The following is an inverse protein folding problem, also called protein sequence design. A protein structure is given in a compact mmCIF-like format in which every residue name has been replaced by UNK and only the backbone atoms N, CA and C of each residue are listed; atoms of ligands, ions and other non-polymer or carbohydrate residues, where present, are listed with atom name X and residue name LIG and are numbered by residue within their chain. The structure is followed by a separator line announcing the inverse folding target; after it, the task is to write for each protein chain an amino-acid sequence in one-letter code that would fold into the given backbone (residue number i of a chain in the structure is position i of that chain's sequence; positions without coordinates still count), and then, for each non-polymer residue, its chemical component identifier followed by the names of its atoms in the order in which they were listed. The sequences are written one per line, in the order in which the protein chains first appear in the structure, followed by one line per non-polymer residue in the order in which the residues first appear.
data_IF_076242381583
#
_entry.id   IF_076242381583
#
_cell.length_a   1.000
_cell.length_b   1.000
_cell.length_c   1.000
_cell.angle_alpha   90.00
_cell.angle_beta   90.00
_cell.angle_gamma   90.00
#
_symmetry.space_group_name_H-M   'P 1'
#
loop_
_entity.id
_entity.type
_entity.pdbx_description
1 polymer ?
2 non-polymer ?
3 non-polymer ?
4 non-polymer ?
5 water ?
#
# COMPACT_ATOMS: atom_id res chain seq x y z
N UNK A 1 -14.29 -4.52 8.92
CA UNK A 1 -12.89 -4.41 8.40
C UNK A 1 -12.26 -3.07 8.70
N UNK A 2 -11.14 -2.78 8.04
CA UNK A 2 -10.36 -1.57 8.31
C UNK A 2 -11.20 -0.29 8.16
N UNK A 3 -11.92 -0.22 7.04
CA UNK A 3 -12.77 0.93 6.73
C UNK A 3 -13.88 1.13 7.76
N UNK A 4 -14.51 0.04 8.23
CA UNK A 4 -15.51 0.16 9.31
C UNK A 4 -14.87 0.66 10.61
N UNK A 5 -13.67 0.15 10.91
CA UNK A 5 -12.95 0.55 12.13
C UNK A 5 -12.72 2.05 12.19
N UNK A 6 -12.35 2.64 11.07
CA UNK A 6 -12.21 4.09 10.97
C UNK A 6 -13.54 4.79 11.31
N UNK A 7 -14.67 4.28 10.81
CA UNK A 7 -16.02 4.76 11.20
C UNK A 7 -16.33 4.59 12.68
N UNK A 8 -16.02 3.41 13.25
CA UNK A 8 -16.18 3.17 14.69
C UNK A 8 -15.36 4.14 15.52
N UNK A 9 -14.08 4.31 15.16
CA UNK A 9 -13.19 5.21 15.90
C UNK A 9 -13.65 6.68 15.80
N UNK A 10 -14.03 7.12 14.60
CA UNK A 10 -14.52 8.50 14.40
C UNK A 10 -15.82 8.77 15.15
N UNK A 11 -16.70 7.78 15.19
CA UNK A 11 -17.98 7.87 15.92
C UNK A 11 -17.84 8.25 17.38
N UNK A 12 -16.73 7.84 18.01
CA UNK A 12 -16.51 8.21 19.41
C UNK A 12 -15.04 8.57 19.56
N UNK A 13 -14.63 9.56 18.78
CA UNK A 13 -13.21 9.83 18.58
C UNK A 13 -12.43 10.14 19.88
N UNK A 14 -13.00 11.02 20.71
CA UNK A 14 -12.37 11.43 21.96
C UNK A 14 -12.23 10.27 22.96
N UNK A 15 -13.25 9.41 23.04
CA UNK A 15 -13.24 8.26 23.96
C UNK A 15 -12.17 7.24 23.54
N UNK A 16 -12.14 6.87 22.26
CA UNK A 16 -11.10 5.97 21.75
C UNK A 16 -9.73 6.61 21.78
N UNK A 17 -9.65 7.89 21.42
CA UNK A 17 -8.35 8.53 21.35
C UNK A 17 -7.71 8.51 22.72
N UNK A 18 -8.47 8.93 23.74
CA UNK A 18 -7.97 9.02 25.10
C UNK A 18 -7.62 7.64 25.66
N UNK A 19 -8.48 6.65 25.43
CA UNK A 19 -8.21 5.30 25.93
C UNK A 19 -6.98 4.64 25.33
N UNK A 20 -6.77 4.85 24.03
CA UNK A 20 -5.65 4.20 23.36
C UNK A 20 -4.37 4.93 23.71
N UNK A 21 -4.42 6.25 23.74
CA UNK A 21 -3.25 7.01 24.09
C UNK A 21 -2.78 6.69 25.51
N UNK A 22 -3.74 6.51 26.40
CA UNK A 22 -3.47 6.09 27.77
C UNK A 22 -2.89 4.70 27.83
N UNK A 23 -3.42 3.78 27.01
CA UNK A 23 -2.89 2.41 26.98
C UNK A 23 -1.45 2.47 26.52
N UNK A 24 -1.18 3.40 25.61
CA UNK A 24 0.17 3.60 25.08
C UNK A 24 1.16 4.11 26.15
N UNK A 25 0.81 5.19 26.85
CA UNK A 25 1.71 5.70 27.91
C UNK A 25 1.89 4.70 29.06
N UNK A 26 0.84 4.00 29.44
CA UNK A 26 0.96 3.03 30.55
C UNK A 26 1.76 1.78 30.21
N UNK A 27 1.69 1.35 28.95
CA UNK A 27 2.45 0.17 28.51
C UNK A 27 3.91 0.53 28.30
N UNK A 28 4.15 1.79 27.92
CA UNK A 28 5.50 2.25 27.64
C UNK A 28 5.75 3.57 28.34
N UNK A 29 6.03 3.52 29.67
CA UNK A 29 6.06 4.70 30.53
C UNK A 29 7.14 5.70 30.14
N UNK A 30 8.20 5.23 29.48
CA UNK A 30 9.25 6.09 28.95
C UNK A 30 8.70 7.10 27.97
N UNK A 31 7.63 6.74 27.26
CA UNK A 31 7.07 7.62 26.25
C UNK A 31 6.34 8.80 26.87
N UNK A 32 5.96 8.67 28.15
CA UNK A 32 5.31 9.77 28.88
C UNK A 32 6.14 11.05 28.95
N UNK A 33 7.47 10.91 29.00
CA UNK A 33 8.32 12.07 29.20
C UNK A 33 8.45 12.94 27.95
N UNK A 34 7.86 12.51 26.85
CA UNK A 34 7.74 13.39 25.67
C UNK A 34 6.63 14.42 25.87
N UNK A 35 5.74 14.14 26.82
CA UNK A 35 4.58 14.99 27.07
C UNK A 35 4.59 15.49 28.52
N UNK A 36 5.36 16.56 28.75
CA UNK A 36 5.69 17.05 30.09
C UNK A 36 4.47 17.45 30.93
N UNK A 37 3.44 17.93 30.28
CA UNK A 37 2.21 18.27 31.00
C UNK A 37 1.42 17.02 31.46
N UNK A 38 1.80 15.84 30.98
CA UNK A 38 1.16 14.56 31.41
C UNK A 38 1.92 13.78 32.49
N UNK A 39 3.13 14.23 32.82
CA UNK A 39 3.89 13.61 33.90
C UNK A 39 3.14 13.72 35.24
N UNK A 40 3.16 12.63 36.01
CA UNK A 40 2.61 12.62 37.36
C UNK A 40 1.10 12.63 37.49
N UNK A 41 0.39 12.37 36.39
CA UNK A 41 -1.08 12.34 36.43
C UNK A 41 -1.62 10.92 36.19
N UNK A 42 -2.66 10.56 36.92
CA UNK A 42 -3.39 9.30 36.74
C UNK A 42 -4.31 9.40 35.54
N UNK A 43 -4.88 8.27 35.12
CA UNK A 43 -5.74 8.20 33.94
C UNK A 43 -6.88 9.21 33.97
N UNK A 44 -7.54 9.31 35.12
CA UNK A 44 -8.74 10.14 35.25
C UNK A 44 -8.37 11.61 35.41
N UNK A 45 -7.19 11.85 35.96
CA UNK A 45 -6.67 13.20 36.04
C UNK A 45 -6.39 13.73 34.65
N UNK A 46 -5.87 12.87 33.78
CA UNK A 46 -5.61 13.25 32.39
C UNK A 46 -6.91 13.48 31.64
N UNK A 47 -7.90 12.61 31.86
CA UNK A 47 -9.23 12.74 31.25
C UNK A 47 -9.99 13.98 31.72
N UNK A 48 -9.55 14.59 32.82
CA UNK A 48 -10.19 15.81 33.30
C UNK A 48 -9.45 17.04 32.78
N UNK A 49 -8.32 16.80 32.12
CA UNK A 49 -7.53 17.88 31.51
C UNK A 49 -8.02 18.19 30.09
N UNK A 50 -8.40 19.44 29.86
CA UNK A 50 -8.91 19.86 28.57
C UNK A 50 -7.88 19.63 27.45
N UNK A 51 -6.63 20.02 27.71
CA UNK A 51 -5.57 19.88 26.73
C UNK A 51 -5.21 18.44 26.37
N UNK A 52 -5.46 17.49 27.28
CA UNK A 52 -5.23 16.08 27.02
C UNK A 52 -6.29 15.58 26.03
N UNK A 53 -7.55 15.88 26.32
CA UNK A 53 -8.63 15.60 25.38
C UNK A 53 -8.36 16.16 23.98
N UNK A 54 -8.00 17.44 23.91
CA UNK A 54 -7.80 18.06 22.60
C UNK A 54 -6.56 17.54 21.86
N UNK A 55 -5.46 17.34 22.57
CA UNK A 55 -4.30 16.74 21.94
C UNK A 55 -4.61 15.34 21.40
N UNK A 56 -5.22 14.50 22.23
CA UNK A 56 -5.50 13.12 21.82
C UNK A 56 -6.48 13.07 20.65
N UNK A 57 -7.48 13.96 20.66
CA UNK A 57 -8.41 14.08 19.55
C UNK A 57 -7.69 14.39 18.23
N UNK A 58 -6.79 15.39 18.29
CA UNK A 58 -6.10 15.85 17.09
C UNK A 58 -5.16 14.78 16.53
N UNK A 59 -4.57 14.00 17.41
CA UNK A 59 -3.66 12.96 17.02
C UNK A 59 -4.42 11.83 16.30
N UNK A 60 -5.54 11.41 16.90
CA UNK A 60 -6.28 10.32 16.34
C UNK A 60 -7.12 10.78 15.16
N UNK A 61 -7.52 12.05 15.15
CA UNK A 61 -8.10 12.61 13.93
C UNK A 61 -7.12 12.48 12.76
N UNK A 62 -5.85 12.86 12.96
CA UNK A 62 -4.86 12.80 11.88
C UNK A 62 -4.57 11.36 11.50
N UNK A 63 -4.47 10.48 12.50
CA UNK A 63 -4.22 9.06 12.23
C UNK A 63 -5.35 8.49 11.37
N UNK A 64 -6.61 8.84 11.68
CA UNK A 64 -7.73 8.35 10.85
C UNK A 64 -7.69 8.87 9.40
N UNK A 65 -7.27 10.13 9.21
CA UNK A 65 -7.07 10.74 7.89
C UNK A 65 -6.05 9.96 7.06
N UNK A 66 -4.95 9.61 7.71
CA UNK A 66 -3.86 8.87 7.07
C UNK A 66 -4.38 7.50 6.71
N UNK A 67 -5.09 6.89 7.65
CA UNK A 67 -5.73 5.59 7.46
C UNK A 67 -6.77 5.62 6.33
N UNK A 68 -7.51 6.72 6.21
CA UNK A 68 -8.51 6.85 5.13
C UNK A 68 -7.89 7.10 3.76
N UNK A 69 -6.71 7.71 3.74
CA UNK A 69 -6.01 8.01 2.48
C UNK A 69 -5.19 6.83 1.98
N UNK A 70 -5.00 5.86 2.88
CA UNK A 70 -4.19 4.69 2.64
C UNK A 70 -4.85 3.79 1.60
N UNK A 71 -4.04 3.03 0.87
CA UNK A 71 -4.51 2.03 -0.08
C UNK A 71 -4.05 0.70 0.44
N UNK A 72 -5.00 -0.17 0.78
CA UNK A 72 -4.71 -1.52 1.23
C UNK A 72 -3.73 -1.49 2.42
N UNK A 73 -4.04 -0.60 3.38
CA UNK A 73 -3.28 -0.37 4.63
C UNK A 73 -1.87 0.19 4.45
N UNK A 74 -1.58 0.69 3.26
CA UNK A 74 -0.31 1.38 2.99
C UNK A 74 -0.58 2.88 2.88
N UNK A 75 0.00 3.70 3.78
CA UNK A 75 -0.28 5.14 3.80
C UNK A 75 0.44 5.89 2.70
N UNK A 76 0.05 7.13 2.44
CA UNK A 76 0.67 7.93 1.39
C UNK A 76 2.04 8.39 1.86
N UNK A 77 2.97 8.43 0.90
CA UNK A 77 4.35 8.79 1.23
C UNK A 77 4.36 10.21 1.76
N UNK A 78 3.50 11.07 1.21
CA UNK A 78 3.41 12.45 1.69
C UNK A 78 2.80 12.56 3.08
N UNK A 79 1.89 11.64 3.42
CA UNK A 79 1.36 11.59 4.79
C UNK A 79 2.49 11.21 5.75
N UNK A 80 3.24 10.15 5.42
CA UNK A 80 4.43 9.79 6.21
C UNK A 80 5.42 10.93 6.36
N UNK A 81 5.69 11.64 5.26
CA UNK A 81 6.64 12.78 5.25
C UNK A 81 6.20 13.90 6.17
N UNK A 82 4.89 14.18 6.18
CA UNK A 82 4.27 15.13 7.10
C UNK A 82 4.68 14.84 8.54
N UNK A 83 4.58 13.58 8.95
CA UNK A 83 4.93 13.20 10.30
C UNK A 83 6.43 13.31 10.55
N UNK A 84 7.24 13.02 9.52
CA UNK A 84 8.68 13.05 9.65
C UNK A 84 9.21 14.50 9.73
N UNK A 85 8.64 15.40 8.94
CA UNK A 85 9.14 16.78 8.86
C UNK A 85 8.58 17.68 9.97
N UNK A 86 7.59 17.19 10.70
CA UNK A 86 6.98 17.98 11.76
C UNK A 86 7.93 18.24 12.93
N UNK A 87 8.00 19.51 13.31
CA UNK A 87 8.80 19.98 14.45
C UNK A 87 8.64 19.08 15.69
N UNK A 88 7.40 18.75 16.01
CA UNK A 88 7.05 17.99 17.22
C UNK A 88 7.56 16.55 17.17
N UNK A 89 7.73 16.01 15.96
CA UNK A 89 8.16 14.62 15.78
C UNK A 89 9.57 14.50 15.20
N UNK A 90 10.32 15.60 15.26
CA UNK A 90 11.66 15.63 14.67
C UNK A 90 12.66 14.76 15.41
N UNK A 91 12.55 14.71 16.74
CA UNK A 91 13.49 13.96 17.57
C UNK A 91 12.99 12.54 17.91
N UNK A 92 12.03 12.04 17.14
CA UNK A 92 11.55 10.66 17.31
C UNK A 92 12.26 9.62 16.42
N UNK A 93 12.17 8.37 16.83
CA UNK A 93 12.61 7.30 15.97
C UNK A 93 11.38 6.48 15.65
N UNK A 94 11.47 5.57 14.68
CA UNK A 94 10.31 4.78 14.25
C UNK A 94 9.81 3.93 15.40
N UNK A 95 10.72 3.56 16.31
CA UNK A 95 10.40 2.83 17.54
C UNK A 95 9.28 3.40 18.41
N UNK A 96 9.20 4.73 18.53
CA UNK A 96 8.10 5.37 19.24
C UNK A 96 6.73 5.04 18.60
N UNK A 97 6.70 5.07 17.26
CA UNK A 97 5.47 4.82 16.49
C UNK A 97 5.08 3.34 16.52
N UNK A 98 6.07 2.46 16.40
CA UNK A 98 5.89 1.02 16.56
C UNK A 98 5.21 0.70 17.89
N UNK A 99 5.68 1.35 18.96
CA UNK A 99 5.11 1.14 20.29
C UNK A 99 3.67 1.62 20.35
N UNK A 100 3.38 2.76 19.73
CA UNK A 100 2.02 3.25 19.70
C UNK A 100 1.09 2.22 19.03
N UNK A 101 1.52 1.62 17.92
CA UNK A 101 0.69 0.61 17.24
C UNK A 101 0.60 -0.74 17.96
N UNK A 102 1.65 -1.13 18.67
CA UNK A 102 1.52 -2.30 19.54
C UNK A 102 0.40 -2.05 20.55
N UNK A 103 0.47 -0.92 21.25
CA UNK A 103 -0.53 -0.58 22.24
C UNK A 103 -1.92 -0.48 21.59
N UNK A 104 -2.00 0.12 20.41
CA UNK A 104 -3.27 0.23 19.67
C UNK A 104 -3.85 -1.15 19.31
N UNK A 105 -3.01 -2.02 18.75
CA UNK A 105 -3.45 -3.37 18.35
C UNK A 105 -3.87 -4.20 19.55
N UNK A 106 -3.08 -4.15 20.62
CA UNK A 106 -3.41 -4.79 21.91
C UNK A 106 -4.77 -4.32 22.41
N UNK A 107 -4.94 -3.00 22.44
CA UNK A 107 -6.21 -2.43 22.87
C UNK A 107 -7.37 -3.02 22.06
N UNK A 108 -7.21 -3.09 20.74
CA UNK A 108 -8.30 -3.58 19.90
C UNK A 108 -8.68 -5.02 20.26
N UNK A 109 -7.67 -5.87 20.47
CA UNK A 109 -7.89 -7.28 20.83
C UNK A 109 -8.56 -7.44 22.19
N UNK A 110 -8.13 -6.66 23.17
CA UNK A 110 -8.72 -6.73 24.51
C UNK A 110 -10.15 -6.12 24.60
N UNK A 111 -10.50 -5.23 23.68
CA UNK A 111 -11.87 -4.69 23.64
C UNK A 111 -12.84 -5.80 23.25
N UNK A 112 -14.13 -5.55 23.46
CA UNK A 112 -15.16 -6.51 23.02
C UNK A 112 -15.54 -6.34 21.55
N UNK A 113 -15.15 -5.21 20.96
CA UNK A 113 -15.49 -4.85 19.57
C UNK A 113 -14.80 -5.73 18.52
N UNK A 114 -15.48 -5.92 17.40
CA UNK A 114 -14.98 -6.64 16.26
C UNK A 114 -14.05 -5.77 15.38
N UNK A 115 -13.00 -5.23 16.01
CA UNK A 115 -12.00 -4.49 15.29
C UNK A 115 -11.19 -5.46 14.44
N UNK A 116 -10.74 -5.00 13.28
CA UNK A 116 -9.84 -5.77 12.41
C UNK A 116 -8.40 -5.55 12.84
N UNK A 117 -7.98 -6.21 13.92
CA UNK A 117 -6.69 -5.89 14.56
C UNK A 117 -5.49 -6.16 13.66
N UNK A 118 -5.61 -7.21 12.86
CA UNK A 118 -4.55 -7.58 11.92
C UNK A 118 -4.35 -6.50 10.85
N UNK A 119 -5.44 -5.88 10.37
CA UNK A 119 -5.30 -4.74 9.42
C UNK A 119 -4.60 -3.53 10.05
N UNK A 120 -4.87 -3.26 11.31
CA UNK A 120 -4.19 -2.19 12.03
C UNK A 120 -2.71 -2.49 12.31
N UNK A 121 -2.41 -3.75 12.62
CA UNK A 121 -1.03 -4.22 12.68
C UNK A 121 -0.29 -3.95 11.35
N UNK A 122 -0.85 -4.40 10.22
CA UNK A 122 -0.26 -4.15 8.90
C UNK A 122 -0.10 -2.66 8.66
N UNK A 123 -1.16 -1.90 8.93
CA UNK A 123 -1.14 -0.45 8.81
C UNK A 123 0.01 0.18 9.63
N UNK A 124 0.12 -0.18 10.90
CA UNK A 124 1.25 0.29 11.74
C UNK A 124 2.61 0.00 11.15
N UNK A 125 2.79 -1.25 10.71
CA UNK A 125 4.06 -1.69 10.12
C UNK A 125 4.38 -0.94 8.84
N UNK A 126 3.38 -0.75 7.99
CA UNK A 126 3.54 -0.02 6.74
C UNK A 126 3.80 1.45 6.95
N UNK A 127 3.17 2.01 7.99
CA UNK A 127 3.45 3.40 8.36
C UNK A 127 4.89 3.55 8.83
N UNK A 128 5.33 2.65 9.70
CA UNK A 128 6.71 2.66 10.20
C UNK A 128 7.70 2.59 9.04
N UNK A 129 7.47 1.66 8.12
CA UNK A 129 8.33 1.54 6.94
C UNK A 129 8.30 2.80 6.08
N UNK A 130 7.13 3.42 5.94
CA UNK A 130 7.00 4.69 5.21
C UNK A 130 7.72 5.85 5.94
N UNK A 131 7.76 5.81 7.27
CA UNK A 131 8.51 6.81 8.08
C UNK A 131 10.03 6.68 7.86
N UNK A 132 10.55 5.44 7.89
CA UNK A 132 11.95 5.16 7.60
C UNK A 132 12.35 5.66 6.22
N UNK A 133 11.55 5.30 5.21
CA UNK A 133 11.80 5.71 3.83
C UNK A 133 11.86 7.23 3.66
N UNK A 134 11.12 7.95 4.49
CA UNK A 134 11.09 9.41 4.45
C UNK A 134 12.22 10.04 5.26
N UNK A 135 13.06 9.21 5.87
CA UNK A 135 14.24 9.71 6.54
C UNK A 135 14.20 9.69 8.05
N UNK A 136 13.12 9.17 8.65
CA UNK A 136 13.09 8.98 10.13
C UNK A 136 14.03 7.86 10.54
N UNK A 137 14.84 8.11 11.57
CA UNK A 137 15.78 7.12 12.09
C UNK A 137 15.04 6.10 12.95
N UNK B 1 5.18 -16.78 -1.93
CA UNK B 1 4.29 -15.58 -1.92
C UNK B 1 4.60 -14.66 -3.09
N UNK B 2 4.20 -13.41 -2.94
CA UNK B 2 4.33 -12.36 -3.97
C UNK B 2 5.80 -12.10 -4.38
N UNK B 3 6.70 -11.98 -3.38
CA UNK B 3 8.14 -11.75 -3.60
C UNK B 3 8.83 -12.94 -4.27
N UNK B 4 8.38 -14.14 -3.96
CA UNK B 4 8.96 -15.35 -4.57
C UNK B 4 8.52 -15.47 -6.03
N UNK B 5 7.25 -15.16 -6.27
CA UNK B 5 6.71 -15.11 -7.64
C UNK B 5 7.53 -14.20 -8.53
N UNK B 6 7.93 -13.04 -8.00
CA UNK B 6 8.85 -12.13 -8.70
C UNK B 6 10.14 -12.85 -9.16
N UNK B 7 10.78 -13.59 -8.25
CA UNK B 7 11.97 -14.38 -8.60
C UNK B 7 11.65 -15.49 -9.62
N UNK B 8 10.56 -16.22 -9.43
CA UNK B 8 10.12 -17.25 -10.40
C UNK B 8 10.01 -16.70 -11.82
N UNK B 9 9.30 -15.59 -11.98
CA UNK B 9 9.11 -14.98 -13.29
C UNK B 9 10.45 -14.47 -13.83
N UNK B 10 11.18 -13.72 -13.02
CA UNK B 10 12.53 -13.28 -13.39
C UNK B 10 13.42 -14.44 -13.83
N UNK B 11 13.24 -15.59 -13.17
CA UNK B 11 14.07 -16.76 -13.47
C UNK B 11 13.88 -17.35 -14.86
N UNK B 12 12.70 -17.10 -15.45
CA UNK B 12 12.41 -17.54 -16.82
C UNK B 12 11.54 -16.48 -17.50
N UNK B 13 12.11 -15.27 -17.55
CA UNK B 13 11.42 -14.03 -17.92
C UNK B 13 10.84 -14.02 -19.33
N UNK B 14 11.68 -14.34 -20.32
CA UNK B 14 11.22 -14.29 -21.70
C UNK B 14 10.06 -15.24 -21.95
N UNK B 15 10.14 -16.46 -21.40
CA UNK B 15 9.07 -17.45 -21.60
C UNK B 15 7.77 -17.02 -20.96
N UNK B 16 7.83 -16.67 -19.67
CA UNK B 16 6.69 -16.13 -18.92
C UNK B 16 6.12 -14.87 -19.55
N UNK B 17 6.96 -13.91 -19.90
CA UNK B 17 6.49 -12.67 -20.50
C UNK B 17 5.66 -12.94 -21.77
N UNK B 18 6.21 -13.75 -22.67
CA UNK B 18 5.57 -14.10 -23.91
C UNK B 18 4.23 -14.79 -23.67
N UNK B 19 4.26 -15.84 -22.85
CA UNK B 19 3.08 -16.65 -22.59
C UNK B 19 1.97 -15.86 -21.89
N UNK B 20 2.35 -15.00 -20.94
CA UNK B 20 1.37 -14.14 -20.28
C UNK B 20 0.82 -13.05 -21.19
N UNK B 21 1.70 -12.44 -21.98
CA UNK B 21 1.24 -11.39 -22.89
C UNK B 21 0.22 -11.94 -23.90
N UNK B 22 0.50 -13.15 -24.40
CA UNK B 22 -0.39 -13.83 -25.32
C UNK B 22 -1.72 -14.18 -24.65
N UNK B 23 -1.67 -14.62 -23.39
CA UNK B 23 -2.87 -14.91 -22.59
C UNK B 23 -3.79 -13.68 -22.52
N UNK B 24 -3.16 -12.54 -22.28
CA UNK B 24 -3.81 -11.23 -22.24
C UNK B 24 -4.45 -10.92 -23.59
N UNK B 25 -3.66 -11.02 -24.65
CA UNK B 25 -4.11 -10.68 -25.98
C UNK B 25 -5.22 -11.61 -26.44
N UNK B 26 -5.12 -12.89 -26.08
CA UNK B 26 -6.11 -13.86 -26.53
C UNK B 26 -7.41 -13.79 -25.72
N UNK B 27 -7.30 -13.57 -24.41
CA UNK B 27 -8.49 -13.40 -23.57
C UNK B 27 -9.25 -12.10 -23.88
N UNK B 28 -8.51 -11.05 -24.28
CA UNK B 28 -9.09 -9.76 -24.67
C UNK B 28 -8.63 -9.34 -26.08
N UNK B 29 -9.25 -9.95 -27.13
CA UNK B 29 -8.86 -9.69 -28.54
C UNK B 29 -8.81 -8.20 -28.93
N UNK B 30 -9.72 -7.41 -28.37
CA UNK B 30 -9.77 -5.95 -28.54
C UNK B 30 -8.42 -5.27 -28.27
N UNK B 31 -7.73 -5.77 -27.25
CA UNK B 31 -6.49 -5.14 -26.80
C UNK B 31 -5.35 -5.21 -27.82
N UNK B 32 -5.40 -6.24 -28.67
CA UNK B 32 -4.41 -6.47 -29.73
C UNK B 32 -4.35 -5.33 -30.75
N UNK B 33 -5.47 -4.59 -30.88
CA UNK B 33 -5.59 -3.45 -31.81
C UNK B 33 -4.62 -2.32 -31.48
N UNK B 34 -4.12 -2.31 -30.24
CA UNK B 34 -3.10 -1.34 -29.80
C UNK B 34 -1.69 -1.70 -30.33
N UNK B 35 -1.53 -2.94 -30.83
CA UNK B 35 -0.24 -3.45 -31.29
C UNK B 35 -0.31 -3.91 -32.76
N UNK B 36 -0.16 -2.98 -33.70
CA UNK B 36 -0.52 -3.20 -35.10
C UNK B 36 0.18 -4.40 -35.76
N UNK B 37 1.45 -4.62 -35.40
CA UNK B 37 2.21 -5.72 -36.01
C UNK B 37 2.07 -7.06 -35.29
N UNK B 38 1.13 -7.16 -34.35
CA UNK B 38 0.75 -8.47 -33.74
C UNK B 38 -0.64 -8.91 -34.23
N UNK B 39 -1.36 -8.00 -34.88
CA UNK B 39 -2.65 -8.32 -35.50
C UNK B 39 -2.51 -9.43 -36.52
N UNK B 40 -3.48 -10.35 -36.53
CA UNK B 40 -3.52 -11.42 -37.54
C UNK B 40 -2.38 -12.43 -37.46
N UNK B 41 -1.84 -12.64 -36.27
CA UNK B 41 -0.76 -13.60 -36.08
C UNK B 41 -1.06 -14.63 -34.99
N UNK B 42 -0.71 -15.88 -35.29
CA UNK B 42 -0.85 -16.97 -34.33
C UNK B 42 0.22 -16.80 -33.25
N UNK B 43 0.03 -17.49 -32.12
CA UNK B 43 1.00 -17.46 -31.01
C UNK B 43 2.41 -17.86 -31.47
N UNK B 44 2.49 -18.90 -32.31
CA UNK B 44 3.79 -19.36 -32.82
C UNK B 44 4.51 -18.38 -33.73
N UNK B 45 3.74 -17.60 -34.50
CA UNK B 45 4.28 -16.53 -35.36
C UNK B 45 4.93 -15.48 -34.49
N UNK B 46 4.17 -15.05 -33.49
CA UNK B 46 4.61 -14.03 -32.56
C UNK B 46 5.87 -14.41 -31.82
N UNK B 47 5.94 -15.67 -31.41
CA UNK B 47 7.10 -16.15 -30.68
C UNK B 47 8.38 -16.26 -31.53
N UNK B 48 8.24 -16.20 -32.85
CA UNK B 48 9.41 -16.19 -33.71
C UNK B 48 9.68 -14.80 -34.29
N UNK B 49 8.86 -13.83 -33.89
CA UNK B 49 9.07 -12.42 -34.21
C UNK B 49 9.94 -11.80 -33.12
N UNK B 50 11.18 -11.42 -33.45
CA UNK B 50 12.12 -10.87 -32.45
C UNK B 50 11.57 -9.64 -31.71
N UNK B 51 10.75 -8.84 -32.40
CA UNK B 51 10.20 -7.63 -31.81
C UNK B 51 9.20 -7.93 -30.70
N UNK B 52 8.39 -8.97 -30.90
CA UNK B 52 7.39 -9.36 -29.92
C UNK B 52 8.07 -9.80 -28.65
N UNK B 53 9.08 -10.67 -28.78
CA UNK B 53 9.87 -11.11 -27.64
C UNK B 53 10.55 -9.96 -26.90
N UNK B 54 11.28 -9.13 -27.63
CA UNK B 54 11.96 -7.97 -27.03
C UNK B 54 10.98 -7.01 -26.31
N UNK B 55 9.84 -6.74 -26.93
CA UNK B 55 8.82 -5.88 -26.33
C UNK B 55 8.21 -6.49 -25.06
N UNK B 56 7.81 -7.75 -25.13
CA UNK B 56 7.23 -8.40 -23.97
C UNK B 56 8.23 -8.55 -22.81
N UNK B 57 9.51 -8.78 -23.13
CA UNK B 57 10.52 -8.87 -22.09
C UNK B 57 10.70 -7.53 -21.35
N UNK B 58 10.72 -6.43 -22.12
CA UNK B 58 10.83 -5.07 -21.59
C UNK B 58 9.70 -4.76 -20.62
N UNK B 59 8.50 -5.20 -20.99
CA UNK B 59 7.30 -4.96 -20.21
C UNK B 59 7.38 -5.71 -18.89
N UNK B 60 7.78 -6.97 -18.96
CA UNK B 60 7.81 -7.78 -17.77
C UNK B 60 9.00 -7.52 -16.85
N UNK B 61 10.13 -7.13 -17.43
CA UNK B 61 11.27 -6.58 -16.68
C UNK B 61 10.83 -5.37 -15.84
N UNK B 62 10.14 -4.43 -16.49
CA UNK B 62 9.61 -3.25 -15.79
C UNK B 62 8.49 -3.64 -14.83
N UNK B 63 7.55 -4.49 -15.26
CA UNK B 63 6.49 -4.92 -14.35
C UNK B 63 7.05 -5.54 -13.05
N UNK B 64 8.05 -6.40 -13.21
CA UNK B 64 8.66 -7.07 -12.04
C UNK B 64 9.38 -6.08 -11.12
N UNK B 65 9.95 -5.00 -11.67
CA UNK B 65 10.59 -3.94 -10.90
C UNK B 65 9.57 -3.20 -10.06
N UNK B 66 8.46 -2.83 -10.70
CA UNK B 66 7.39 -2.14 -10.00
C UNK B 66 6.86 -3.03 -8.87
N UNK B 67 6.70 -4.32 -9.14
CA UNK B 67 6.25 -5.28 -8.15
C UNK B 67 7.28 -5.40 -7.03
N UNK B 68 8.56 -5.45 -7.39
CA UNK B 68 9.64 -5.47 -6.41
C UNK B 68 9.66 -4.26 -5.45
N UNK B 69 9.48 -3.06 -5.99
CA UNK B 69 9.51 -1.84 -5.19
C UNK B 69 8.25 -1.59 -4.35
N UNK B 70 7.19 -2.36 -4.64
CA UNK B 70 5.92 -2.26 -3.93
C UNK B 70 6.04 -2.60 -2.44
N UNK B 71 5.15 -2.05 -1.63
CA UNK B 71 5.01 -2.50 -0.24
C UNK B 71 3.61 -3.10 -0.13
N UNK B 72 3.50 -4.38 0.23
CA UNK B 72 2.21 -4.97 0.48
C UNK B 72 1.32 -4.87 -0.76
N UNK B 73 1.91 -5.15 -1.92
CA UNK B 73 1.28 -5.13 -3.22
C UNK B 73 0.75 -3.75 -3.63
N UNK B 74 1.28 -2.68 -3.03
CA UNK B 74 0.89 -1.32 -3.40
C UNK B 74 2.12 -0.65 -4.06
N UNK B 75 2.02 -0.32 -5.37
CA UNK B 75 3.24 0.16 -6.06
C UNK B 75 3.61 1.58 -5.71
N UNK B 76 4.88 1.94 -5.91
CA UNK B 76 5.33 3.32 -5.73
C UNK B 76 4.52 4.29 -6.62
N UNK B 77 4.16 5.45 -6.05
CA UNK B 77 3.55 6.54 -6.83
C UNK B 77 4.39 6.95 -8.05
N UNK B 78 5.72 6.97 -7.89
CA UNK B 78 6.61 7.35 -8.98
C UNK B 78 6.49 6.36 -10.15
N UNK B 79 6.37 5.08 -9.82
CA UNK B 79 6.25 4.03 -10.82
C UNK B 79 4.94 4.19 -11.62
N UNK B 80 3.82 4.43 -10.93
CA UNK B 80 2.56 4.75 -11.62
C UNK B 80 2.65 6.03 -12.49
N UNK B 81 3.29 7.07 -11.96
CA UNK B 81 3.52 8.30 -12.74
C UNK B 81 4.27 8.01 -14.05
N UNK B 82 5.34 7.22 -13.97
CA UNK B 82 6.11 6.84 -15.16
C UNK B 82 5.24 6.16 -16.20
N UNK B 83 4.41 5.23 -15.76
CA UNK B 83 3.46 4.56 -16.65
C UNK B 83 2.52 5.58 -17.32
N UNK B 84 1.88 6.43 -16.52
CA UNK B 84 0.87 7.36 -17.03
C UNK B 84 1.44 8.41 -17.99
N UNK B 85 2.69 8.82 -17.78
CA UNK B 85 3.33 9.93 -18.52
C UNK B 85 4.09 9.50 -19.79
N UNK B 86 4.31 8.20 -19.96
CA UNK B 86 5.01 7.67 -21.12
C UNK B 86 4.15 7.91 -22.37
N UNK B 87 4.80 8.34 -23.45
CA UNK B 87 4.13 8.64 -24.73
C UNK B 87 3.31 7.45 -25.21
N UNK B 88 3.80 6.25 -24.94
CA UNK B 88 3.18 5.04 -25.45
C UNK B 88 1.95 4.60 -24.65
N UNK B 89 1.73 5.21 -23.48
CA UNK B 89 0.64 4.82 -22.58
C UNK B 89 -0.38 5.95 -22.31
N UNK B 90 -0.11 7.13 -22.84
CA UNK B 90 -1.05 8.27 -22.78
C UNK B 90 -2.30 7.99 -23.61
N UNK B 91 -2.24 6.91 -24.38
CA UNK B 91 -3.35 6.43 -25.22
C UNK B 91 -4.37 5.54 -24.46
N UNK B 92 -4.14 5.29 -23.18
CA UNK B 92 -4.81 4.19 -22.45
C UNK B 92 -5.69 4.66 -21.28
N UNK B 93 -6.66 3.82 -20.91
CA UNK B 93 -7.43 4.01 -19.69
C UNK B 93 -7.08 2.90 -18.71
N UNK B 94 -7.63 2.96 -17.51
CA UNK B 94 -7.29 1.98 -16.46
C UNK B 94 -7.90 0.62 -16.77
N UNK B 95 -8.96 0.60 -17.57
CA UNK B 95 -9.56 -0.66 -18.05
C UNK B 95 -8.58 -1.56 -18.78
N UNK B 96 -7.68 -0.98 -19.57
CA UNK B 96 -6.66 -1.74 -20.29
C UNK B 96 -5.73 -2.52 -19.34
N UNK B 97 -5.33 -1.87 -18.26
CA UNK B 97 -4.45 -2.49 -17.27
C UNK B 97 -5.19 -3.54 -16.45
N UNK B 98 -6.43 -3.24 -16.05
CA UNK B 98 -7.30 -4.18 -15.35
C UNK B 98 -7.36 -5.53 -16.08
N UNK B 99 -7.49 -5.43 -17.40
CA UNK B 99 -7.61 -6.59 -18.26
C UNK B 99 -6.32 -7.38 -18.27
N UNK B 100 -5.20 -6.67 -18.38
CA UNK B 100 -3.88 -7.29 -18.33
C UNK B 100 -3.80 -8.13 -17.07
N UNK B 101 -4.22 -7.55 -15.95
CA UNK B 101 -4.04 -8.21 -14.65
C UNK B 101 -5.01 -9.35 -14.39
N UNK B 102 -6.24 -9.23 -14.90
CA UNK B 102 -7.17 -10.36 -14.91
C UNK B 102 -6.54 -11.55 -15.67
N UNK B 103 -5.99 -11.29 -16.86
CA UNK B 103 -5.43 -12.36 -17.68
C UNK B 103 -4.23 -12.99 -16.97
N UNK B 104 -3.42 -12.14 -16.35
CA UNK B 104 -2.23 -12.59 -15.62
C UNK B 104 -2.62 -13.50 -14.46
N UNK B 105 -3.59 -13.07 -13.68
CA UNK B 105 -4.01 -13.84 -12.53
C UNK B 105 -4.59 -15.19 -12.93
N UNK B 106 -5.41 -15.22 -13.98
CA UNK B 106 -6.03 -16.46 -14.45
C UNK B 106 -4.98 -17.40 -15.07
N UNK B 107 -3.95 -16.82 -15.69
CA UNK B 107 -2.80 -17.61 -16.19
C UNK B 107 -2.11 -18.30 -14.99
N UNK B 108 -1.86 -17.56 -13.93
CA UNK B 108 -1.22 -18.15 -12.73
C UNK B 108 -2.04 -19.26 -12.13
N UNK B 109 -3.37 -19.10 -12.18
CA UNK B 109 -4.27 -20.11 -11.64
C UNK B 109 -4.27 -21.36 -12.49
N UNK B 110 -4.36 -21.18 -13.81
CA UNK B 110 -4.42 -22.33 -14.74
C UNK B 110 -3.11 -23.12 -14.82
N UNK B 111 -1.98 -22.46 -14.56
CA UNK B 111 -0.70 -23.17 -14.50
C UNK B 111 -0.71 -24.04 -13.26
N UNK B 112 0.21 -24.99 -13.16
CA UNK B 112 0.21 -25.81 -11.95
C UNK B 112 0.95 -25.20 -10.77
N UNK B 113 1.58 -24.05 -11.01
CA UNK B 113 2.58 -23.53 -10.07
C UNK B 113 1.99 -22.78 -8.87
N UNK B 114 2.72 -22.84 -7.76
CA UNK B 114 2.31 -22.20 -6.53
C UNK B 114 2.56 -20.68 -6.55
N UNK B 115 2.06 -20.00 -7.59
CA UNK B 115 1.92 -18.55 -7.57
C UNK B 115 0.90 -18.10 -6.53
N UNK B 116 1.12 -16.94 -5.94
CA UNK B 116 0.16 -16.32 -5.06
C UNK B 116 -0.76 -15.43 -5.93
N UNK B 117 -1.70 -16.07 -6.63
CA UNK B 117 -2.52 -15.34 -7.61
C UNK B 117 -3.38 -14.21 -6.99
N UNK B 118 -3.86 -14.44 -5.78
CA UNK B 118 -4.59 -13.44 -5.00
C UNK B 118 -3.71 -12.20 -4.71
N UNK B 119 -2.42 -12.41 -4.46
CA UNK B 119 -1.53 -11.24 -4.25
C UNK B 119 -1.36 -10.46 -5.54
N UNK B 120 -1.21 -11.18 -6.67
CA UNK B 120 -1.17 -10.52 -7.98
C UNK B 120 -2.48 -9.80 -8.33
N UNK B 121 -3.61 -10.34 -7.89
CA UNK B 121 -4.94 -9.67 -8.05
C UNK B 121 -4.96 -8.34 -7.28
N UNK B 122 -4.52 -8.36 -6.02
CA UNK B 122 -4.39 -7.12 -5.24
C UNK B 122 -3.42 -6.11 -5.85
N UNK B 123 -2.26 -6.60 -6.33
CA UNK B 123 -1.26 -5.75 -6.99
C UNK B 123 -1.85 -5.11 -8.24
N UNK B 124 -2.55 -5.89 -9.05
CA UNK B 124 -3.24 -5.35 -10.24
C UNK B 124 -4.23 -4.25 -9.91
N UNK B 125 -5.11 -4.51 -8.95
CA UNK B 125 -6.06 -3.51 -8.42
C UNK B 125 -5.40 -2.30 -7.75
N UNK B 126 -4.26 -2.51 -7.07
CA UNK B 126 -3.59 -1.36 -6.47
C UNK B 126 -2.86 -0.53 -7.50
N UNK B 127 -2.34 -1.18 -8.56
CA UNK B 127 -1.76 -0.43 -9.70
C UNK B 127 -2.78 0.49 -10.38
N UNK B 128 -3.94 -0.05 -10.72
CA UNK B 128 -5.06 0.72 -11.28
C UNK B 128 -5.41 1.92 -10.40
N UNK B 129 -5.55 1.67 -9.10
CA UNK B 129 -5.81 2.73 -8.14
C UNK B 129 -4.72 3.82 -8.18
N UNK B 130 -3.46 3.39 -8.28
CA UNK B 130 -2.32 4.30 -8.38
C UNK B 130 -2.29 5.01 -9.73
N UNK B 131 -2.59 4.29 -10.81
CA UNK B 131 -2.72 4.88 -12.15
C UNK B 131 -3.81 5.96 -12.21
N UNK B 132 -4.95 5.69 -11.56
CA UNK B 132 -6.05 6.66 -11.48
C UNK B 132 -5.63 7.94 -10.74
N UNK B 133 -5.01 7.78 -9.57
CA UNK B 133 -4.64 8.98 -8.80
C UNK B 133 -3.52 9.78 -9.47
N UNK B 134 -2.76 9.14 -10.36
CA UNK B 134 -1.72 9.80 -11.15
C UNK B 134 -2.27 10.47 -12.41
N UNK B 135 -3.57 10.32 -12.65
CA UNK B 135 -4.24 11.12 -13.68
C UNK B 135 -4.77 10.37 -14.89
N UNK B 136 -4.63 9.05 -14.88
CA UNK B 136 -5.15 8.23 -15.97
C UNK B 136 -6.67 8.04 -15.82
N UNK B 137 -7.39 8.15 -16.93
CA UNK B 137 -8.84 7.94 -16.91
C UNK B 137 -9.18 6.44 -16.94
X LIG C 1 1.87 16.40 18.82
X LIG C 1 0.09 13.43 15.40
X LIG C 1 2.77 9.74 17.05
X LIG C 1 5.03 12.84 20.00
X LIG C 1 1.14 15.93 17.74
X LIG C 1 0.16 16.67 16.96
X LIG C 1 -0.33 15.85 16.02
X LIG C 1 0.31 14.56 16.16
X LIG C 1 -1.41 16.25 14.96
X LIG C 1 -0.23 18.14 17.19
X LIG C 1 -1.48 18.15 18.10
X LIG C 1 -1.82 19.56 18.50
X LIG C 1 -2.04 19.78 19.71
X LIG C 1 -1.86 20.48 17.64
X LIG C 1 0.61 12.15 15.58
X LIG C 1 0.22 10.96 14.86
X LIG C 1 0.96 9.92 15.30
X LIG C 1 1.83 10.45 16.33
X LIG C 1 -0.88 10.88 13.78
X LIG C 1 0.91 8.43 14.89
X LIG C 1 0.66 7.98 13.65
X LIG C 1 3.59 10.25 18.03
X LIG C 1 4.49 9.49 18.89
X LIG C 1 5.11 10.35 19.70
X LIG C 1 4.64 11.68 19.39
X LIG C 1 4.64 7.96 18.82
X LIG C 1 6.15 10.03 20.80
X LIG C 1 5.84 9.24 21.84
X LIG C 1 4.42 14.08 19.96
X LIG C 1 4.89 15.28 20.65
X LIG C 1 3.90 16.38 20.29
X LIG C 1 2.94 15.76 19.42
X LIG C 1 6.12 15.41 21.57
X LIG C 1 3.94 17.87 20.78
X LIG C 1 3.32 17.86 22.16
X LIG C 1 2.39 19.04 22.36
X LIG C 1 1.42 19.20 21.58
X LIG C 1 2.64 19.81 23.33
X LIG C 1 1.19 14.66 17.23
X LIG C 1 1.62 11.80 16.45
X LIG C 1 3.72 11.57 18.38
X LIG C 1 3.29 14.42 19.23
X LIG C 1 2.49 13.10 17.83
X LIG D 1 1.13 12.57 19.50
X LIG D 1 0.70 12.08 20.44
X LIG E 1 -11.68 -3.59 4.73
X LIG E 1 -11.53 -4.10 3.39
X LIG E 1 -12.98 -3.97 5.27
X LIG E 1 -10.70 -4.14 5.64
X LIG E 1 -11.56 -2.13 4.67
X LIG F 1 3.89 9.04 36.15
X LIG F 1 4.81 7.92 36.18
X LIG F 1 2.78 8.68 35.27
X LIG F 1 3.39 9.32 37.49
X LIG F 1 4.53 10.23 35.63
X LIG G 1 5.01 -0.12 -24.89
X LIG G 1 5.48 -1.15 -20.15
X LIG G 1 0.77 -2.23 -19.97
X LIG G 1 0.17 -0.59 -24.48
X LIG G 1 5.58 -0.39 -23.66
X LIG G 1 6.99 -0.42 -23.32
X LIG G 1 7.11 -0.71 -22.01
X LIG G 1 5.78 -0.86 -21.47
X LIG G 1 8.43 -0.85 -21.20
X LIG G 1 8.15 -0.19 -24.30
X LIG G 1 8.68 -1.57 -24.69
X LIG G 1 9.87 -1.44 -25.59
X LIG G 1 10.65 -0.47 -25.46
X LIG G 1 10.02 -2.33 -26.48
X LIG G 1 4.26 -1.57 -19.67
X LIG G 1 3.95 -2.08 -18.34
X LIG G 1 2.64 -2.38 -18.29
X LIG G 1 2.08 -2.06 -19.60
X LIG G 1 4.98 -2.26 -17.19
X LIG G 1 1.79 -2.95 -17.11
X LIG G 1 2.25 -3.05 -15.83
X LIG G 1 0.22 -1.90 -21.18
X LIG G 1 -1.15 -2.17 -21.56
X LIG G 1 -1.32 -1.72 -22.81
X LIG G 1 -0.06 -1.17 -23.26
X LIG G 1 -2.16 -2.85 -20.62
X LIG G 1 -2.58 -1.72 -23.72
X LIG G 1 -3.53 -2.65 -23.58
X LIG G 1 1.40 -0.33 -25.03
X LIG G 1 1.61 0.07 -26.39
X LIG G 1 3.12 0.20 -26.53
X LIG G 1 3.67 -0.12 -25.23
X LIG G 1 0.56 0.31 -27.49
X LIG G 1 3.85 0.64 -27.81
X LIG G 1 3.91 -0.49 -28.84
X LIG G 1 5.35 -0.86 -28.95
X LIG G 1 5.84 -1.16 -30.09
X LIG G 1 6.02 -0.84 -27.89
X LIG G 1 4.88 -0.67 -22.52
X LIG G 1 3.09 -1.56 -20.41
X LIG G 1 0.84 -1.30 -22.24
X LIG G 1 2.63 -0.43 -24.39
X LIG G 1 2.86 -0.98 -22.42
X LIG H 1 3.14 -2.94 -23.36
X LIG H 1 3.00 -4.06 -23.54
X LIG I 1 -12.13 -15.70 -22.26
X LIG I 1 -11.04 -16.56 -21.81
X LIG I 1 -13.29 -16.55 -22.55
X LIG I 1 -12.47 -14.74 -21.22
X LIG I 1 -11.73 -14.96 -23.45
#
# INVERSE_FOLDING_TARGET
GFKQDIATIRGDLRTYAQDIFLAFLNKYPDERRYFKNYVGKSDQELKSMAKFGDHTEKVFNLMMEVADRATDCVPLASDANTLVQDKQHSSLTTGNFEKLFVALVEYMRASGQSFDSQSWDRFGKNLVSALSSAGMK
GFKQDIATIRGDLRTYAQDIFLAFLNKYPDERRYFKNYVGKSDQELKSMAKFGDHTEKVFNLMMEVADRATDCVPLASDANTLVQDKQHSSLTTGNFEKLFVALVEYMRASGQSFDSQSWDRFGKNLVSALSSAGMK
HEM CHA CHB CHC CHD C1A C2A C3A C4A CMA CAA CBA CGA O1A O2A C1B C2B C3B C4B CMB CAB CBB C1C C2C C3C C4C CMC CAC CBC C1D C2D C3D C4D CMD CAD CBD CGD O1D O2D NA NB NC ND FE
CYN C N
SO4 S O1 O2 O3 O4
SO4 S O1 O2 O3 O4
HEM CHA CHB CHC CHD C1A C2A C3A C4A CMA CAA CBA CGA O1A O2A C1B C2B C3B C4B CMB CAB CBB C1C C2C C3C C4C CMC CAC CBC C1D C2D C3D C4D CMD CAD CBD CGD O1D O2D NA NB NC ND FE
CYN C N
SO4 S O1 O2 O3 O4
#
